data_IF_182565513923
#
_entry.id   IF_182565513923
#
_cell.length_a   1.000
_cell.length_b   1.000
_cell.length_c   1.000
_cell.angle_alpha   90.00
_cell.angle_beta   90.00
_cell.angle_gamma   90.00
#
_symmetry.space_group_name_H-M   'P 1'
#
loop_
_entity.id
_entity.type
_entity.pdbx_description
1 polymer ?
#
# COMPACT_ATOMS: atom_id res chain seq x y z
N UNK A 1 13.09 10.90 12.05
CA UNK A 1 12.70 12.04 11.44
C UNK A 1 13.73 12.52 9.79
N UNK A 2 14.49 12.77 10.57
CA UNK A 2 15.59 13.82 9.69
C UNK A 2 16.23 13.14 8.87
N UNK A 3 16.57 11.28 8.77
CA UNK A 3 16.87 11.07 7.40
C UNK A 3 15.96 11.02 6.37
N UNK A 4 14.49 10.56 7.01
CA UNK A 4 13.44 10.02 6.29
C UNK A 4 13.52 12.03 5.57
N UNK A 5 13.28 13.06 6.22
CA UNK A 5 13.22 13.80 5.28
C UNK A 5 13.99 14.02 4.14
N UNK A 6 15.05 13.82 4.39
CA UNK A 6 16.94 13.96 3.64
C UNK A 6 16.22 12.95 2.75
N UNK A 7 16.04 11.59 2.60
CA UNK A 7 15.34 10.74 1.48
C UNK A 7 14.25 11.39 0.57
N UNK A 8 13.06 11.72 1.21
CA UNK A 8 11.97 12.16 0.34
C UNK A 8 12.21 13.84 -0.65
N UNK A 9 13.14 14.26 -0.26
CA UNK A 9 13.57 15.84 -0.75
C UNK A 9 14.46 15.32 -1.81
N UNK A 10 15.17 14.01 -1.77
CA UNK A 10 16.48 12.88 -2.83
C UNK A 10 15.17 12.51 -3.86
N UNK A 11 14.11 11.70 -3.40
CA UNK A 11 13.29 11.63 -4.27
C UNK A 11 12.54 12.58 -5.03
N UNK A 12 11.99 13.52 -4.41
CA UNK A 12 11.65 14.93 -5.03
C UNK A 12 12.59 15.77 -5.93
N UNK A 13 13.39 15.96 -5.69
CA UNK A 13 14.73 16.39 -7.05
C UNK A 13 14.70 15.17 -7.99
N UNK A 14 14.72 14.23 -7.78
CA UNK A 14 14.96 12.95 -8.93
C UNK A 14 13.80 13.25 -9.71
N UNK A 15 12.43 13.16 -9.30
CA UNK A 15 11.50 12.83 -9.94
C UNK A 15 11.28 14.05 -10.44
N UNK A 16 11.66 15.47 -9.73
CA UNK A 16 11.32 17.08 -10.49
C UNK A 16 12.06 17.09 -11.54
N UNK A 17 12.98 16.37 -11.86
CA UNK A 17 14.27 16.26 -13.18
C UNK A 17 13.37 15.85 -14.07
N UNK A 18 13.05 14.71 -13.88
CA UNK A 18 12.71 13.94 -14.76
C UNK A 18 11.17 13.99 -15.19
N UNK A 19 10.49 14.81 -14.49
CA UNK A 19 9.25 15.68 -15.00
C UNK A 19 9.70 16.81 -15.70
N UNK A 20 10.16 17.63 -16.23
CA UNK A 20 10.68 18.64 -16.50
C UNK A 20 11.19 17.84 -17.71
N UNK A 21 12.58 16.95 -18.20
CA UNK A 21 13.02 16.53 -18.80
C UNK A 21 11.70 15.97 -19.64
N UNK A 22 10.59 15.53 -19.35
CA UNK A 22 9.70 15.34 -20.29
C UNK A 22 8.59 16.22 -20.92
N UNK A 23 8.90 17.39 -20.38
CA UNK A 23 8.33 18.54 -20.63
C UNK A 23 6.75 19.12 -19.52
N UNK A 24 7.10 18.15 -18.23
CA UNK A 24 5.67 18.31 -17.94
C UNK A 24 6.15 19.09 -16.66
N UNK A 25 6.27 20.17 -16.64
CA UNK A 25 6.80 21.43 -15.97
C UNK A 25 5.59 21.56 -15.14
N UNK A 26 4.21 21.63 -15.33
CA UNK A 26 2.97 22.03 -14.38
C UNK A 26 2.74 20.90 -13.35
N UNK A 27 3.20 19.76 -13.90
CA UNK A 27 3.45 18.51 -12.66
C UNK A 27 4.76 18.57 -11.76
N UNK A 28 5.81 18.90 -12.88
CA UNK A 28 6.85 19.09 -11.79
C UNK A 28 6.95 20.21 -10.77
N UNK A 29 5.82 21.10 -10.83
CA UNK A 29 5.71 22.43 -10.08
C UNK A 29 4.36 21.83 -9.03
N UNK A 30 3.87 21.33 -9.39
CA UNK A 30 2.76 20.67 -8.19
C UNK A 30 3.39 19.93 -7.62
N UNK A 31 3.99 18.62 -8.02
CA UNK A 31 4.63 18.60 -7.09
C UNK A 31 5.64 18.95 -6.17
N UNK A 32 6.34 20.15 -6.54
CA UNK A 32 7.20 20.45 -5.62
C UNK A 32 6.84 21.19 -4.51
N UNK A 33 5.93 22.24 -4.41
CA UNK A 33 4.85 22.61 -4.17
C UNK A 33 4.48 22.20 -3.11
N UNK A 34 3.64 21.08 -3.83
CA UNK A 34 2.74 20.02 -2.25
C UNK A 34 3.93 19.69 -1.69
N UNK A 35 5.19 19.03 -2.06
CA UNK A 35 5.79 18.04 -1.21
C UNK A 35 6.88 18.98 -0.03
N UNK A 36 6.92 20.08 -0.51
CA UNK A 36 7.70 21.17 0.33
C UNK A 36 7.25 21.51 1.17
N UNK A 37 5.21 21.69 1.16
CA UNK A 37 4.86 21.75 2.33
C UNK A 37 4.39 20.76 2.94
N UNK A 38 4.46 19.49 2.83
CA UNK A 38 4.41 18.49 3.36
C UNK A 38 5.77 18.39 4.12
N UNK A 39 6.80 18.47 3.59
CA UNK A 39 8.61 18.66 4.55
C UNK A 39 8.98 19.76 6.00
N UNK A 40 8.31 20.91 5.14
CA UNK A 40 7.96 22.08 6.39
C UNK A 40 6.86 21.29 7.46
N UNK A 41 5.69 21.10 7.18
CA UNK A 41 4.82 20.35 8.20
C UNK A 41 5.54 19.32 9.39
N UNK A 42 5.95 17.97 8.34
CA UNK A 42 6.69 17.31 9.43
C UNK A 42 8.36 17.61 10.06
N UNK A 43 8.96 19.13 9.39
CA UNK A 43 9.71 19.55 10.16
C UNK A 43 9.33 20.22 11.55
N UNK A 44 8.31 20.53 11.67
CA UNK A 44 7.87 22.10 12.64
C UNK A 44 6.89 21.28 13.82
N UNK A 45 5.97 20.20 12.94
CA UNK A 45 4.95 19.61 13.66
C UNK A 45 4.86 17.95 14.17
N UNK A 46 5.95 17.34 13.23
CA UNK A 46 6.53 15.99 12.86
C UNK A 46 5.07 15.19 12.32
N UNK A 47 4.45 15.93 12.03
CA UNK A 47 2.88 15.24 11.03
C UNK A 47 2.75 16.34 9.97
N UNK A 48 2.15 15.51 8.82
CA UNK A 48 1.16 16.29 7.59
C UNK A 48 0.42 16.06 6.62
N UNK A 49 -0.72 16.60 6.54
CA UNK A 49 -1.79 15.96 5.85
C UNK A 49 -1.46 14.90 5.03
N UNK A 50 -1.84 13.83 4.87
CA UNK A 50 -1.33 12.56 3.78
C UNK A 50 0.03 11.95 4.31
N UNK A 51 0.39 12.29 5.40
CA UNK A 51 1.60 11.16 5.92
C UNK A 51 2.51 10.37 5.84
N UNK A 52 0.51 9.19 5.22
CA UNK A 52 0.67 7.63 4.63
C UNK A 52 1.33 7.71 3.32
N UNK A 53 1.35 8.73 2.80
CA UNK A 53 2.05 8.44 0.85
C UNK A 53 3.55 8.61 1.22
N UNK A 54 4.27 8.97 2.65
CA UNK A 54 5.68 8.88 3.28
C UNK A 54 6.28 7.74 3.69
N UNK A 55 4.94 6.95 4.31
CA UNK A 55 5.38 5.26 4.84
C UNK A 55 6.38 4.59 4.49
N UNK A 56 7.34 4.49 3.49
CA UNK A 56 8.26 3.66 3.21
C UNK A 56 9.88 4.32 3.41
N UNK A 57 9.47 5.98 3.32
CA UNK A 57 10.23 6.62 4.10
C UNK A 57 10.53 6.62 5.06
N UNK A 58 9.72 6.71 5.53
CA UNK A 58 9.20 7.07 7.30
C UNK A 58 9.65 5.62 8.00
N UNK A 59 9.09 4.41 7.49
CA UNK A 59 9.87 3.10 7.50
C UNK A 59 10.95 2.81 7.41
N UNK A 60 11.24 3.09 6.72
CA UNK A 60 12.70 2.94 5.68
C UNK A 60 12.50 1.52 4.84
N UNK A 61 11.30 1.11 4.39
CA UNK A 61 11.80 -0.06 3.48
C UNK A 61 12.07 0.20 2.08
N UNK A 62 12.33 -0.93 1.85
CA UNK A 62 12.77 -0.77 0.62
C UNK A 62 11.75 -1.33 -0.76
N UNK A 63 11.62 -0.04 -1.68
CA UNK A 63 10.75 -0.01 -2.82
C UNK A 63 9.83 -1.44 -3.25
N UNK A 64 8.86 -1.19 -3.57
CA UNK A 64 8.04 -2.60 -3.64
C UNK A 64 8.21 -3.63 -2.37
N UNK A 65 8.40 -3.12 -1.41
CA UNK A 65 7.88 -4.18 -0.34
C UNK A 65 6.30 -4.10 0.64
N UNK A 66 5.90 -4.88 0.36
CA UNK A 66 4.92 -4.64 1.29
C UNK A 66 4.48 -3.96 2.10
N UNK A 67 3.64 -3.22 2.75
CA UNK A 67 3.38 -2.30 3.97
C UNK A 67 2.81 -3.40 4.98
N UNK A 68 3.51 -2.88 5.73
CA UNK A 68 2.64 -3.55 7.49
C UNK A 68 1.23 -3.30 7.45
N UNK A 69 0.06 -4.36 8.20
CA UNK A 69 -1.09 -4.50 7.78
C UNK A 69 -1.05 -4.88 9.78
N UNK A 70 -2.40 -5.13 9.57
CA UNK A 70 -3.04 -5.50 10.54
C UNK A 70 -2.36 -7.58 11.03
N UNK A 71 -2.49 -8.29 10.21
CA UNK A 71 -1.84 -9.25 9.95
C UNK A 71 -0.62 -9.55 10.59
N UNK A 72 0.32 -8.59 10.08
CA UNK A 72 1.95 -7.92 10.85
C UNK A 72 1.40 -8.37 12.42
N UNK A 73 0.73 -7.37 12.87
CA UNK A 73 0.33 -7.25 14.81
C UNK A 73 -0.05 -8.37 14.61
N UNK A 74 -1.32 -9.52 14.09
CA UNK A 74 -1.53 -10.44 14.70
C UNK A 74 -0.69 -11.75 14.59
N UNK A 75 0.46 -11.90 13.75
CA UNK A 75 1.52 -12.58 13.52
C UNK A 75 2.33 -12.33 14.50
N UNK A 76 2.79 -11.10 15.31
CA UNK A 76 3.86 -11.17 16.03
C UNK A 76 2.90 -11.79 17.60
N UNK A 77 1.69 -11.63 17.82
CA UNK A 77 0.90 -12.00 19.33
C UNK A 77 1.07 -13.63 18.89
N UNK A 78 0.90 -14.40 17.78
CA UNK A 78 0.47 -15.86 17.70
C UNK A 78 0.60 -16.08 16.00
N UNK A 79 2.05 -16.87 15.72
CA UNK A 79 1.97 -17.18 14.45
C UNK A 79 0.61 -18.40 13.76
N UNK A 80 0.21 -18.63 14.09
CA UNK A 80 -1.21 -19.37 14.03
C UNK A 80 -2.35 -18.63 14.31
N UNK A 81 -2.68 -17.53 14.74
CA UNK A 81 -3.96 -16.94 14.86
C UNK A 81 -4.83 -17.66 13.63
N UNK A 82 -5.71 -17.29 13.91
CA UNK A 82 -7.52 -17.78 12.95
C UNK A 82 -7.83 -16.73 12.00
N UNK A 83 -7.68 -17.05 11.13
CA UNK A 83 -8.62 -15.64 9.80
C UNK A 83 -10.09 -16.19 9.34
N UNK A 84 -10.99 -15.30 9.55
CA UNK A 84 -12.62 -15.78 9.42
C UNK A 84 -12.87 -14.99 7.89
N UNK A 85 -12.85 -15.17 6.50
CA UNK A 85 -13.15 -14.82 5.49
C UNK A 85 -14.86 -15.25 5.68
N UNK A 86 -15.68 -13.91 5.92
CA UNK A 86 -16.87 -14.35 5.74
C UNK A 86 -17.42 -13.89 4.06
N UNK A 87 -18.86 -14.23 3.85
CA UNK A 87 -19.20 -14.26 2.59
C UNK A 87 -17.98 -14.19 1.54
N UNK A 88 -17.34 -15.36 1.00
CA UNK A 88 -16.09 -15.66 0.79
C UNK A 88 -16.08 -15.26 -0.65
N UNK A 89 -17.49 -15.77 -1.28
CA UNK A 89 -17.92 -15.42 -2.66
C UNK A 89 -18.22 -14.19 -3.02
N UNK A 90 -18.00 -12.99 -2.26
CA UNK A 90 -17.45 -11.78 -2.22
C UNK A 90 -16.33 -10.86 -1.78
N UNK A 91 -15.85 -11.66 -0.85
CA UNK A 91 -14.91 -11.18 0.01
C UNK A 91 -13.09 -11.21 -0.65
N UNK A 92 -13.29 -12.82 -1.50
CA UNK A 92 -12.05 -12.90 -1.92
C UNK A 92 -12.10 -12.34 -3.41
N UNK A 93 -13.09 -12.21 -4.27
CA UNK A 93 -13.19 -11.27 -5.18
C UNK A 93 -12.42 -9.81 -5.13
N UNK A 94 -13.10 -9.51 -3.65
CA UNK A 94 -12.82 -7.89 -3.56
C UNK A 94 -10.89 -7.56 -3.43
N UNK A 95 -10.85 -8.65 -2.28
CA UNK A 95 -9.07 -8.74 -1.96
C UNK A 95 -8.76 -9.17 -3.24
N UNK A 96 -8.61 -9.61 -4.23
CA UNK A 96 -7.81 -9.46 -6.01
C UNK A 96 -8.02 -8.06 -6.33
N UNK A 97 -9.00 -7.42 -6.23
CA UNK A 97 -9.08 -6.24 -6.55
C UNK A 97 -8.57 -4.91 -5.97
N UNK A 98 -8.48 -5.23 -4.79
CA UNK A 98 -7.73 -3.87 -4.07
C UNK A 98 -6.95 -3.43 -4.52
N UNK A 99 -5.78 -3.99 -4.57
CA UNK A 99 -4.49 -3.82 -4.81
C UNK A 99 -4.32 -3.27 -6.19
N UNK A 100 -5.00 -3.89 -7.52
CA UNK A 100 -4.98 -3.11 -8.77
C UNK A 100 -5.82 -2.11 -8.53
N UNK A 101 -7.00 -1.59 -7.92
CA UNK A 101 -7.70 -0.51 -8.25
C UNK A 101 -7.04 0.88 -7.41
N UNK A 102 -6.03 0.06 -5.95
CA UNK A 102 -5.33 1.47 -5.70
C UNK A 102 -4.10 1.85 -6.67
N UNK A 103 -3.69 0.65 -7.48
CA UNK A 103 -2.41 1.19 -8.18
C UNK A 103 -2.46 2.20 -9.00
N UNK A 104 -3.72 1.92 -9.88
CA UNK A 104 -4.29 2.70 -10.77
C UNK A 104 -4.38 4.30 -10.27
N UNK A 105 -5.49 3.75 -9.41
CA UNK A 105 -5.49 5.83 -8.76
C UNK A 105 -4.04 6.40 -8.58
N UNK A 106 -3.33 5.54 -7.88
CA UNK A 106 -1.97 6.32 -7.48
C UNK A 106 -1.11 6.54 -8.56
N UNK A 107 -0.94 5.61 -9.55
CA UNK A 107 -0.50 5.99 -11.11
C UNK A 107 -0.94 7.15 -11.61
N UNK A 108 -1.73 7.28 -11.72
CA UNK A 108 -2.72 8.60 -11.85
C UNK A 108 -2.17 9.86 -11.28
N UNK A 109 -2.56 9.95 -9.71
CA UNK A 109 -1.40 11.04 -8.97
C UNK A 109 -0.50 11.23 -9.14
N UNK A 110 0.76 10.14 -9.51
CA UNK A 110 1.99 10.00 -9.56
C UNK A 110 1.87 11.13 -11.25
N UNK A 111 1.32 10.24 -12.32
CA UNK A 111 1.67 10.77 -13.26
C UNK A 111 1.13 12.27 -13.65
N UNK A 112 0.46 12.83 -12.53
CA UNK A 112 0.21 13.88 -12.88
C UNK A 112 0.69 15.05 -11.77
N UNK A 113 1.72 14.59 -11.10
CA UNK A 113 2.60 15.60 -10.34
C UNK A 113 2.17 15.64 -9.11
N UNK A 114 0.46 14.74 -8.24
CA UNK A 114 0.40 15.01 -7.35
C UNK A 114 1.05 14.33 -5.85
N UNK A 115 1.65 13.33 -6.09
CA UNK A 115 2.32 12.39 -5.13
C UNK A 115 3.60 11.83 -6.16
N UNK A 116 5.06 11.85 -5.28
CA UNK A 116 6.21 11.16 -5.30
C UNK A 116 5.40 9.53 -5.48
N UNK A 117 6.78 9.07 -6.61
CA UNK A 117 6.90 7.52 -6.97
C UNK A 117 6.58 6.59 -5.55
N UNK A 118 7.17 6.92 -4.97
CA UNK A 118 7.35 6.15 -3.49
C UNK A 118 5.58 5.74 -2.44
N UNK A 119 4.52 6.67 -3.31
CA UNK A 119 3.34 6.64 -2.67
C UNK A 119 2.87 5.29 -3.25
N UNK A 120 3.45 4.91 -4.20
CA UNK A 120 2.65 3.13 -4.32
C UNK A 120 2.58 2.41 -3.43
N UNK A 121 3.96 2.24 -2.45
CA UNK A 121 4.34 1.89 -1.74
C UNK A 121 3.63 1.37 0.02
N UNK A 122 2.84 2.81 -0.34
CA UNK A 122 1.46 2.52 0.95
C UNK A 122 -0.02 1.79 0.21
N UNK A 123 0.21 1.06 0.07
CA UNK A 123 -1.17 0.18 -0.53
C UNK A 123 -1.68 -1.00 -0.21
N UNK A 124 -2.74 -1.64 -0.64
CA UNK A 124 -3.56 -2.74 0.49
C UNK A 124 -2.11 -4.05 -0.93
N UNK A 125 -2.40 -4.97 0.47
CA UNK A 125 -1.46 -6.23 -0.01
C UNK A 125 -2.21 -7.00 -1.80
N UNK A 126 -1.27 -7.30 -2.03
CA UNK A 126 -1.72 -8.06 -3.22
C UNK A 126 -2.60 -9.53 -2.61
N UNK A 127 -3.50 -9.94 -3.53
CA UNK A 127 -3.62 -11.04 -3.24
C UNK A 127 -2.85 -11.96 -2.54
N UNK A 128 -1.71 -12.81 -3.37
CA UNK A 128 -0.43 -13.05 -3.37
C UNK A 128 -0.50 -13.13 -1.51
N UNK A 129 0.45 -11.72 -1.20
CA UNK A 129 0.94 -11.06 -0.14
C UNK A 129 0.18 -11.50 0.91
N UNK A 130 -1.29 -11.26 0.99
CA UNK A 130 -2.19 -11.76 1.52
C UNK A 130 -2.24 -13.22 1.83
N UNK A 131 -2.04 -14.32 0.88
CA UNK A 131 -2.24 -15.40 1.45
C UNK A 131 -0.55 -16.41 1.99
N UNK A 132 0.31 -15.23 1.97
CA UNK A 132 1.52 -15.30 2.34
C UNK A 132 1.38 -15.12 3.86
N UNK A 133 0.50 -14.12 4.20
CA UNK A 133 0.63 -14.12 5.59
C UNK A 133 -0.52 -14.36 6.27
N UNK A 134 -1.22 -14.72 5.87
CA UNK A 134 -2.72 -15.48 6.93
C UNK A 134 -2.21 -16.47 7.31
N UNK A 135 -2.75 -16.71 8.59
CA UNK A 135 -2.69 -18.17 9.17
C UNK A 135 -3.57 -18.99 8.55
N UNK A 136 -4.18 -19.69 10.08
CA UNK A 136 -5.02 -20.84 9.53
C UNK A 136 -6.69 -19.86 9.02
N UNK A 137 -6.99 -20.24 8.33
CA UNK A 137 -8.10 -19.52 7.64
C UNK A 137 -9.61 -20.55 7.47
N UNK A 138 -10.73 -19.63 7.95
CA UNK A 138 -12.07 -20.33 7.78
C UNK A 138 -12.52 -19.76 6.54
N UNK A 139 -13.30 -20.56 5.50
CA UNK A 139 -13.73 -20.03 4.75
C UNK A 139 -15.90 -19.51 5.29
N UNK A 140 -16.33 -19.25 4.95
CA UNK A 140 -17.61 -18.81 5.64
C UNK A 140 -18.47 -18.51 4.17
N UNK A 141 -18.89 -19.35 3.48
CA UNK A 141 -20.63 -18.83 2.64
C UNK A 141 -21.15 -20.06 2.39
N UNK A 142 -22.76 -19.74 1.94
CA UNK A 142 -23.41 -20.62 1.41
C UNK A 142 -22.99 -21.07 -0.09
N UNK A 143 -22.30 -20.18 -0.36
CA UNK A 143 -22.15 -20.25 -1.71
C UNK A 143 -20.41 -20.45 -2.34
N UNK A 144 -19.90 -21.28 -1.51
CA UNK A 144 -18.04 -21.35 -1.65
C UNK A 144 -17.88 -21.08 -3.33
N UNK A 145 -17.09 -20.06 -3.41
CA UNK A 145 -16.24 -20.11 -5.18
C UNK A 145 -15.34 -20.89 -5.45
N UNK A 146 -14.92 -21.23 -6.44
CA UNK A 146 -13.55 -22.08 -7.17
C UNK A 146 -12.81 -22.02 -6.03
N UNK A 147 -12.22 -20.85 -5.52
CA UNK A 147 -11.10 -20.93 -5.24
C UNK A 147 -10.70 -21.61 -3.49
N UNK A 148 -12.03 -21.09 -2.95
CA UNK A 148 -12.71 -21.69 -1.26
C UNK A 148 -12.45 -23.03 -1.28
N UNK A 149 -12.96 -23.80 -2.35
CA UNK A 149 -13.20 -25.41 -2.66
C UNK A 149 -12.08 -26.02 -2.99
N UNK A 150 -11.27 -25.63 -3.91
CA UNK A 150 -9.64 -25.67 -4.00
C UNK A 150 -8.45 -25.42 -2.73
N UNK A 151 -8.87 -24.25 -1.87
CA UNK A 151 -8.08 -24.35 -0.85
C UNK A 151 -8.32 -25.32 0.16
N UNK A 152 -9.93 -25.85 0.79
CA UNK A 152 -10.23 -26.07 1.39
C UNK A 152 -9.95 -27.80 1.59
N UNK A 153 -9.36 -28.17 0.27
CA UNK A 153 -9.32 -29.60 0.11
C UNK A 153 -10.77 -30.15 -0.01
N UNK A 154 -11.83 -30.04 -0.20
CA UNK A 154 -13.22 -29.44 0.27
C UNK A 154 -13.69 -30.30 1.56
N UNK A 155 -12.82 -30.29 2.46
CA UNK A 155 -13.02 -30.85 4.06
C UNK A 155 -14.29 -28.86 4.30
N UNK A 156 -15.22 -29.76 3.87
CA UNK A 156 -16.40 -28.40 4.50
C UNK A 156 -16.77 -28.85 5.26
N UNK A 157 -17.55 -28.61 6.76
CA UNK A 157 -18.14 -28.71 7.94
C UNK A 157 -19.89 -28.30 7.28
N UNK A 158 -20.75 -29.19 7.86
CA UNK A 158 -22.23 -29.38 6.96
C UNK A 158 -22.77 -28.35 8.56
#
# INVERSE_FOLDING_TARGET
>A
MKIALKNIKTELSKQVAFLEKKGKLLEARCLTQRTNYDLEMMQETGVCSGIENYSSHLEFRKQGVPPFTLLDYLKKIDKRFLTIIDETHIAIPQLHAMYNTDKARKNVLIEHGFRLPTARDNRPLSFEEFENKVGQVIYSSATPGPHEIAKSKRQMAL
#
